data_IF_215176001447
#
_entry.id   IF_215176001447
#
_cell.length_a   1.000
_cell.length_b   1.000
_cell.length_c   1.000
_cell.angle_alpha   90.00
_cell.angle_beta   90.00
_cell.angle_gamma   90.00
#
_symmetry.space_group_name_H-M   'P 1'
#
loop_
_entity.id
_entity.type
_entity.pdbx_description
1 polymer ?
#
# COMPACT_ATOMS: atom_id res chain seq x y z
N UNK A 1 -0.68 72.67 -61.66
CA UNK A 1 0.11 72.06 -60.27
C UNK A 1 -0.68 71.34 -59.50
N UNK A 2 -0.82 69.79 -59.42
CA UNK A 2 -1.30 68.66 -58.87
C UNK A 2 -0.83 68.53 -57.70
N UNK A 3 -1.26 68.65 -56.66
CA UNK A 3 -0.87 68.36 -54.78
C UNK A 3 -1.46 66.36 -55.02
N UNK A 4 -0.49 65.27 -54.73
CA UNK A 4 -0.90 64.05 -54.51
C UNK A 4 -0.57 64.07 -52.83
N UNK A 5 -1.80 63.18 -52.63
CA UNK A 5 -2.00 62.72 -51.43
C UNK A 5 -1.60 61.05 -51.26
N UNK A 6 -0.16 61.74 -50.27
CA UNK A 6 -0.13 60.14 -49.58
C UNK A 6 -0.54 59.26 -48.91
N UNK A 7 -0.56 58.21 -49.21
CA UNK A 7 -1.69 57.26 -48.36
C UNK A 7 -0.63 56.69 -47.50
N UNK A 8 -0.87 56.67 -46.01
CA UNK A 8 0.10 56.20 -45.25
C UNK A 8 -0.20 54.30 -44.93
N UNK A 9 0.20 53.38 -45.77
CA UNK A 9 -0.05 52.38 -45.45
C UNK A 9 0.42 51.77 -44.08
N UNK A 10 -0.04 51.51 -43.08
CA UNK A 10 0.09 50.80 -41.56
C UNK A 10 0.26 49.81 -41.98
N UNK A 11 0.77 48.99 -42.25
CA UNK A 11 1.56 47.37 -41.95
C UNK A 11 1.17 46.59 -40.37
N UNK A 12 -0.26 46.60 -40.05
CA UNK A 12 0.02 45.59 -39.06
C UNK A 12 0.67 44.22 -38.83
N UNK A 13 1.69 44.26 -38.29
CA UNK A 13 2.13 43.02 -37.97
C UNK A 13 1.97 41.79 -36.79
N UNK A 14 0.88 41.26 -38.13
CA UNK A 14 0.33 39.60 -37.25
C UNK A 14 1.32 38.70 -36.79
N UNK A 15 1.57 38.94 -35.36
CA UNK A 15 2.34 37.67 -34.79
C UNK A 15 1.81 36.43 -34.78
N UNK A 16 2.23 35.66 -35.95
CA UNK A 16 1.97 34.15 -35.93
C UNK A 16 2.69 33.52 -34.71
N UNK A 17 2.02 33.17 -33.59
CA UNK A 17 1.98 32.16 -32.65
C UNK A 17 2.94 31.25 -32.74
N UNK A 18 4.11 31.10 -32.80
CA UNK A 18 5.13 29.82 -33.64
C UNK A 18 4.36 28.64 -32.73
N UNK A 19 4.60 27.94 -33.60
CA UNK A 19 4.69 26.33 -32.83
C UNK A 19 5.64 25.98 -32.05
N UNK A 20 5.55 25.06 -30.69
CA UNK A 20 6.29 24.79 -29.66
C UNK A 20 7.53 23.90 -30.64
N UNK A 21 9.02 24.11 -30.38
CA UNK A 21 9.78 23.77 -31.07
C UNK A 21 10.32 22.18 -30.62
N UNK A 22 10.75 21.62 -31.69
CA UNK A 22 11.02 20.26 -30.89
C UNK A 22 11.85 19.88 -29.44
N UNK A 23 12.77 21.01 -29.33
CA UNK A 23 13.68 20.96 -27.99
C UNK A 23 12.12 21.21 -26.68
N UNK A 24 11.20 22.06 -27.26
CA UNK A 24 10.20 22.11 -26.09
C UNK A 24 9.19 21.02 -25.30
N UNK A 25 9.59 19.75 -26.56
CA UNK A 25 8.85 18.08 -26.29
C UNK A 25 9.64 17.40 -25.88
N UNK A 26 10.96 18.11 -25.53
CA UNK A 26 11.93 17.23 -24.47
C UNK A 26 12.12 17.70 -23.21
N UNK A 27 11.70 18.62 -22.39
CA UNK A 27 11.33 19.26 -21.43
C UNK A 27 10.23 18.51 -20.68
N UNK A 28 9.89 18.07 -19.83
CA UNK A 28 8.52 17.85 -19.44
C UNK A 28 7.77 19.37 -19.09
N UNK A 29 6.13 19.06 -19.49
CA UNK A 29 5.31 19.68 -19.38
C UNK A 29 5.75 21.33 -18.28
N UNK A 30 5.58 22.41 -18.96
CA UNK A 30 5.36 23.47 -17.74
C UNK A 30 5.14 23.23 -17.03
N UNK A 31 5.72 23.86 -15.77
CA UNK A 31 5.15 23.44 -14.38
C UNK A 31 4.26 24.89 -14.14
N UNK A 32 3.00 24.58 -13.85
CA UNK A 32 1.81 25.70 -13.76
C UNK A 32 2.16 27.00 -12.51
N UNK A 33 3.44 26.91 -11.89
CA UNK A 33 4.10 28.60 -11.91
C UNK A 33 4.84 29.31 -12.74
N UNK A 34 5.34 28.53 -13.86
CA UNK A 34 5.93 29.06 -14.91
C UNK A 34 4.94 29.57 -16.11
N UNK A 35 3.63 28.81 -16.08
CA UNK A 35 2.50 28.87 -17.05
C UNK A 35 1.62 30.60 -16.36
N UNK A 36 1.59 30.22 -14.60
CA UNK A 36 0.90 31.32 -13.88
C UNK A 36 1.77 32.82 -14.29
N UNK A 37 3.10 32.85 -14.18
CA UNK A 37 3.79 34.04 -14.37
C UNK A 37 3.40 33.95 -15.93
N UNK A 38 3.17 33.63 -16.83
CA UNK A 38 2.78 33.78 -18.49
C UNK A 38 1.76 34.76 -18.45
N UNK A 39 0.89 33.97 -17.88
CA UNK A 39 -0.87 34.48 -17.79
C UNK A 39 -1.00 36.06 -16.80
N UNK A 40 -0.02 36.09 -15.65
CA UNK A 40 0.25 37.73 -15.11
C UNK A 40 0.42 38.23 -16.29
N UNK A 41 1.76 37.80 -17.04
CA UNK A 41 2.16 39.11 -18.12
C UNK A 41 1.64 38.58 -19.31
N UNK A 42 0.55 38.32 -19.32
CA UNK A 42 -0.92 38.61 -20.41
C UNK A 42 -0.38 37.98 -21.77
N UNK A 43 0.38 37.03 -21.49
CA UNK A 43 0.81 36.42 -22.15
C UNK A 43 0.31 35.00 -23.09
N UNK A 44 -0.08 34.37 -22.32
CA UNK A 44 -1.28 32.96 -22.03
C UNK A 44 -2.52 33.54 -21.50
N UNK A 45 -3.30 32.72 -21.98
CA UNK A 45 -4.84 33.12 -21.17
C UNK A 45 -4.92 32.36 -19.94
N UNK A 46 -5.89 32.76 -19.10
CA UNK A 46 -6.06 31.65 -17.29
C UNK A 46 -6.23 30.27 -17.96
N UNK A 47 -7.24 30.10 -19.25
CA UNK A 47 -7.61 28.89 -19.24
C UNK A 47 -6.21 27.40 -19.28
N UNK A 48 -4.75 28.27 -19.88
CA UNK A 48 -4.20 27.19 -19.85
C UNK A 48 -3.44 27.02 -18.44
N UNK A 49 -3.41 28.03 -17.75
CA UNK A 49 -3.41 27.80 -16.44
C UNK A 49 -4.16 26.95 -15.78
N UNK A 50 -5.48 26.92 -15.86
CA UNK A 50 -6.46 25.88 -15.32
C UNK A 50 -5.94 24.53 -15.95
N UNK A 51 -5.57 24.75 -16.77
CA UNK A 51 -5.20 23.21 -17.71
C UNK A 51 -4.01 22.97 -17.20
N UNK A 52 -2.94 23.29 -17.28
CA UNK A 52 -2.06 22.73 -16.36
C UNK A 52 -2.24 22.39 -14.70
N UNK A 53 -2.69 22.95 -14.04
CA UNK A 53 -3.30 22.64 -12.88
C UNK A 53 -3.57 21.28 -12.66
N UNK A 54 -5.10 21.44 -13.61
CA UNK A 54 -5.95 20.01 -13.53
C UNK A 54 -4.94 18.59 -14.30
N UNK A 55 -3.96 18.82 -15.14
CA UNK A 55 -2.62 18.19 -15.53
C UNK A 55 -1.76 17.57 -14.47
N UNK A 56 -1.43 18.67 -13.43
CA UNK A 56 -0.37 18.35 -12.72
C UNK A 56 -1.71 17.44 -11.30
N UNK A 57 -2.48 17.73 -11.25
CA UNK A 57 -3.47 17.40 -10.04
C UNK A 57 -3.41 15.71 -10.19
N UNK A 58 -3.84 15.69 -11.97
CA UNK A 58 -3.84 14.37 -12.72
C UNK A 58 -2.60 13.36 -12.13
N UNK A 59 -1.50 13.65 -12.76
CA UNK A 59 -0.21 13.20 -12.29
C UNK A 59 -0.09 12.99 -11.01
N UNK A 60 -0.73 13.65 -9.74
CA UNK A 60 -0.32 13.52 -8.43
C UNK A 60 -1.05 11.91 -8.64
N UNK A 61 -2.37 12.44 -8.83
CA UNK A 61 -3.59 11.00 -8.56
C UNK A 61 -2.75 9.46 -9.07
N UNK A 62 -2.19 9.93 -10.17
CA UNK A 62 -1.72 8.88 -10.97
C UNK A 62 -0.62 7.95 -10.20
N UNK A 63 0.04 9.16 -9.88
CA UNK A 63 1.74 8.73 -8.48
C UNK A 63 1.10 8.04 -7.25
N UNK A 64 0.07 8.43 -7.00
CA UNK A 64 -1.07 7.31 -5.79
C UNK A 64 -1.26 6.31 -5.74
N UNK A 65 -1.80 6.42 -7.16
CA UNK A 65 -2.27 4.72 -7.69
C UNK A 65 -1.31 3.99 -8.08
N UNK A 66 0.30 4.25 -8.75
CA UNK A 66 1.05 4.04 -9.04
C UNK A 66 1.81 2.89 -8.01
N UNK A 67 1.77 4.10 -7.06
CA UNK A 67 2.36 3.56 -5.61
C UNK A 67 1.97 2.52 -5.19
N UNK A 68 0.09 2.48 -4.43
CA UNK A 68 -0.57 2.31 -3.92
C UNK A 68 -1.09 0.94 -4.97
N UNK A 69 -1.74 0.96 -5.43
CA UNK A 69 -2.56 0.05 -6.61
C UNK A 69 -1.59 -1.19 -7.35
N UNK A 70 -0.90 -0.33 -8.03
CA UNK A 70 -0.08 -1.18 -9.21
C UNK A 70 1.35 -1.25 -8.66
N UNK A 71 2.22 -0.69 -7.21
CA UNK A 71 3.03 -0.78 -6.55
C UNK A 71 3.28 -2.57 -6.13
N UNK A 72 4.49 -2.90 -6.14
CA UNK A 72 4.78 -3.98 -4.86
C UNK A 72 4.49 -4.09 -3.46
N UNK A 73 3.40 -2.88 -3.02
CA UNK A 73 2.96 -2.96 -1.64
C UNK A 73 2.37 -4.24 -1.14
N UNK A 74 2.70 -5.06 -0.77
CA UNK A 74 1.91 -6.03 -0.08
C UNK A 74 0.41 -5.61 0.58
N UNK A 75 -0.78 -6.30 0.68
CA UNK A 75 -1.86 -5.98 0.82
C UNK A 75 -1.71 -6.02 2.59
N UNK A 76 -1.14 -6.59 2.81
CA UNK A 76 -0.33 -6.11 4.61
C UNK A 76 0.23 -5.21 5.15
N UNK A 77 0.82 -4.19 4.13
CA UNK A 77 1.56 -3.41 3.75
C UNK A 77 0.46 -2.10 3.95
N UNK A 78 -0.31 -2.48 3.50
CA UNK A 78 -1.28 -0.94 3.22
C UNK A 78 -2.15 -0.62 4.58
N UNK A 79 -1.97 0.31 4.63
CA UNK A 79 -3.30 0.99 5.94
C UNK A 79 -4.28 1.79 5.11
N UNK A 80 -5.59 1.27 6.25
CA UNK A 80 -6.96 1.83 6.08
C UNK A 80 -6.66 3.33 5.63
N UNK A 81 -6.23 4.28 5.81
CA UNK A 81 -5.82 5.57 5.39
C UNK A 81 -5.39 5.54 3.91
N UNK A 82 -4.11 4.81 3.25
CA UNK A 82 -3.62 4.35 1.90
C UNK A 82 -4.69 3.86 0.98
N UNK A 83 -5.74 2.64 1.41
CA UNK A 83 -7.02 2.16 0.83
C UNK A 83 -7.88 3.59 0.77
N UNK A 84 -8.49 3.91 1.84
CA UNK A 84 -8.97 5.80 1.51
C UNK A 84 -8.46 6.53 0.67
N UNK A 85 -6.86 7.07 0.71
CA UNK A 85 -6.57 8.02 -0.40
C UNK A 85 -6.11 7.32 -1.98
N UNK A 86 -5.79 5.72 -1.98
CA UNK A 86 -6.17 5.10 -3.29
C UNK A 86 -7.59 5.37 -4.05
N UNK A 87 -8.61 5.01 -3.52
CA UNK A 87 -10.15 5.07 -3.55
C UNK A 87 -10.10 6.83 -4.17
N UNK A 88 -9.92 7.44 -3.47
CA UNK A 88 -10.15 8.91 -3.60
C UNK A 88 -9.38 9.61 -4.81
N UNK A 89 -8.27 9.16 -4.76
CA UNK A 89 -7.32 9.27 -6.16
C UNK A 89 -8.04 8.97 -7.26
N UNK A 90 -8.50 7.46 -7.38
CA UNK A 90 -9.34 7.37 -8.32
C UNK A 90 -10.45 7.65 -8.28
N UNK A 91 -11.26 8.06 -7.88
CA UNK A 91 -12.59 9.05 -7.72
C UNK A 91 -12.23 10.38 -8.91
N UNK A 92 -11.34 11.08 -8.29
CA UNK A 92 -10.72 12.20 -8.41
C UNK A 92 -10.52 12.03 -10.03
N UNK A 93 -9.98 11.16 -10.50
CA UNK A 93 -8.87 10.85 -11.94
C UNK A 93 -10.58 10.74 -12.66
N UNK A 94 -11.37 10.04 -12.35
CA UNK A 94 -12.74 9.81 -12.76
C UNK A 94 -13.43 10.70 -13.16
N UNK A 95 -13.63 11.78 -12.31
CA UNK A 95 -14.26 13.18 -12.41
C UNK A 95 -13.96 13.79 -13.20
N UNK A 96 -12.49 13.87 -13.50
CA UNK A 96 -11.95 14.75 -14.30
C UNK A 96 -12.16 14.33 -15.82
N UNK A 97 -12.13 13.04 -15.67
CA UNK A 97 -12.37 12.11 -17.59
C UNK A 97 -13.64 12.86 -17.66
N UNK A 98 -14.94 12.69 -16.74
CA UNK A 98 -16.67 13.06 -17.24
C UNK A 98 -16.57 14.28 -17.26
N UNK A 99 -16.07 15.29 -16.24
CA UNK A 99 -15.95 16.77 -17.11
C UNK A 99 -15.33 16.82 -18.66
N UNK A 100 -14.16 16.18 -18.97
CA UNK A 100 -13.75 16.17 -20.24
C UNK A 100 -14.54 16.51 -21.52
N UNK A 101 -14.69 14.84 -21.25
CA UNK A 101 -15.90 13.84 -21.62
C UNK A 101 -17.25 15.14 -21.81
N UNK A 102 -17.60 15.41 -21.00
CA UNK A 102 -19.50 16.43 -20.99
C UNK A 102 -18.74 17.78 -22.17
N UNK A 103 -17.76 18.43 -21.50
CA UNK A 103 -16.73 19.89 -22.40
C UNK A 103 -16.78 18.90 -24.04
N UNK A 104 -16.47 18.27 -24.01
CA UNK A 104 -15.87 17.57 -25.38
C UNK A 104 -17.74 17.36 -26.48
N UNK A 105 -18.07 16.30 -25.62
CA UNK A 105 -19.71 16.64 -26.07
C UNK A 105 -20.34 18.13 -26.54
N UNK A 106 -20.42 18.97 -25.40
CA UNK A 106 -20.96 20.50 -26.02
C UNK A 106 -20.10 20.94 -27.33
N UNK A 107 -18.57 20.61 -27.12
CA UNK A 107 -18.02 21.37 -28.52
C UNK A 107 -18.70 20.58 -29.55
N UNK A 108 -18.67 19.07 -29.80
CA UNK A 108 -19.21 18.46 -31.04
C UNK A 108 -20.82 18.36 -31.27
N UNK A 109 -21.89 19.21 -30.20
CA UNK A 109 -22.83 19.67 -30.56
C UNK A 109 -22.82 21.10 -31.30
N UNK A 110 -22.31 21.51 -30.81
CA UNK A 110 -21.62 22.90 -31.39
C UNK A 110 -20.96 23.31 -32.93
N UNK A 111 -20.81 21.99 -33.37
CA UNK A 111 -20.09 21.39 -34.54
C UNK A 111 -18.30 22.04 -34.80
N UNK A 112 -17.85 22.47 -33.49
CA UNK A 112 -15.93 22.72 -33.30
C UNK A 112 -15.76 21.47 -33.26
N UNK A 113 -16.17 20.29 -33.20
CA UNK A 113 -15.39 19.21 -32.73
C UNK A 113 -16.38 18.16 -33.50
N UNK A 114 -15.52 16.76 -34.19
CA UNK A 114 -16.03 15.76 -34.58
C UNK A 114 -16.26 15.21 -34.11
N UNK A 115 -17.25 13.94 -34.38
CA UNK A 115 -18.10 13.38 -33.19
C UNK A 115 -16.91 11.88 -33.07
N UNK A 116 -16.18 11.68 -33.58
CA UNK A 116 -15.32 10.39 -33.73
C UNK A 116 -14.01 11.13 -32.65
N UNK A 117 -13.59 12.44 -32.48
CA UNK A 117 -13.03 12.98 -30.94
C UNK A 117 -13.43 12.67 -30.06
N UNK A 118 -15.00 11.93 -29.64
CA UNK A 118 -15.35 11.30 -28.33
C UNK A 118 -15.10 10.15 -28.15
N UNK A 119 -14.27 9.45 -28.82
CA UNK A 119 -13.92 8.26 -28.86
C UNK A 119 -13.32 7.95 -27.96
N UNK A 120 -11.79 8.31 -27.81
CA UNK A 120 -10.95 8.05 -27.33
C UNK A 120 -10.90 8.89 -25.94
N UNK A 121 -11.90 9.78 -25.17
CA UNK A 121 -12.31 9.75 -24.29
C UNK A 121 -13.44 9.22 -23.27
N UNK A 122 -13.89 8.69 -23.93
CA UNK A 122 -14.90 6.95 -23.84
C UNK A 122 -13.99 6.42 -23.08
N UNK A 123 -12.99 5.75 -23.62
CA UNK A 123 -12.20 5.23 -23.46
C UNK A 123 -11.39 5.85 -21.98
N UNK A 124 -11.00 6.47 -22.09
CA UNK A 124 -9.89 6.77 -20.89
C UNK A 124 -11.11 6.73 -19.56
N UNK A 125 -12.42 7.01 -19.94
CA UNK A 125 -13.30 7.29 -18.73
C UNK A 125 -13.69 5.71 -18.37
N UNK A 126 -13.68 4.48 -19.47
CA UNK A 126 -13.77 3.40 -18.98
C UNK A 126 -12.95 2.84 -18.34
N UNK A 127 -11.23 3.24 -18.34
CA UNK A 127 -10.02 2.59 -18.01
C UNK A 127 -10.03 3.60 -16.62
N UNK A 128 -10.74 4.42 -16.35
CA UNK A 128 -10.87 5.42 -15.37
C UNK A 128 -11.73 4.36 -14.25
N UNK A 129 -12.66 3.96 -14.88
CA UNK A 129 -13.74 3.64 -14.24
C UNK A 129 -13.61 1.96 -13.37
N UNK A 130 -12.96 1.58 -14.52
CA UNK A 130 -12.07 0.07 -14.44
C UNK A 130 -10.91 0.51 -12.97
N UNK A 131 -10.57 1.20 -12.78
CA UNK A 131 -9.10 1.33 -11.92
C UNK A 131 -10.04 1.97 -10.88
N UNK A 132 -10.54 2.33 -10.59
CA UNK A 132 -11.98 3.19 -9.08
C UNK A 132 -12.44 1.61 -8.66
N UNK A 133 -13.25 0.47 -9.56
CA UNK A 133 -13.60 -0.16 -9.32
C UNK A 133 -12.70 -1.38 -8.75
N UNK A 134 -11.70 -1.46 -8.92
CA UNK A 134 -10.35 -2.39 -8.48
C UNK A 134 -10.13 -1.45 -6.78
N UNK A 135 -9.84 0.09 -7.47
CA UNK A 135 -9.43 0.49 -5.85
C UNK A 135 -9.92 0.07 -4.60
N UNK A 136 -11.48 0.17 -5.30
CA UNK A 136 -12.74 0.04 -4.17
C UNK A 136 -12.64 -1.71 -3.92
N UNK A 137 -12.32 -2.32 -4.06
CA UNK A 137 -12.35 -3.68 -4.29
C UNK A 137 -10.98 -3.93 -3.48
N UNK A 138 -10.09 -3.52 -3.23
CA UNK A 138 -8.29 -3.81 -2.96
C UNK A 138 -8.78 -3.02 -1.01
N UNK A 139 -9.34 -1.68 -1.46
CA UNK A 139 -10.08 -1.34 -0.06
C UNK A 139 -11.24 -2.23 0.64
N UNK A 140 -12.26 -2.64 0.21
CA UNK A 140 -13.01 -3.54 0.64
C UNK A 140 -12.40 -4.43 2.23
N UNK A 141 -11.42 -5.18 0.77
CA UNK A 141 -10.57 -6.27 1.41
C UNK A 141 -9.90 -5.95 2.38
N UNK A 142 -8.43 -4.73 2.51
CA UNK A 142 -8.26 -4.35 3.61
C UNK A 142 -9.12 -4.36 5.06
N UNK A 143 -10.12 -3.61 4.84
CA UNK A 143 -10.87 -3.10 6.02
C UNK A 143 -11.45 -4.39 6.32
N UNK A 144 -12.14 -5.30 6.00
CA UNK A 144 -12.48 -7.02 5.75
C UNK A 144 -11.14 -7.15 6.66
N UNK A 145 -9.54 -7.70 6.50
CA UNK A 145 -8.35 -7.59 7.15
C UNK A 145 -8.52 -7.04 8.62
N UNK A 146 -8.68 -5.72 8.19
CA UNK A 146 -8.70 -4.62 9.33
C UNK A 146 -9.46 -5.31 10.77
N UNK A 147 -10.78 -5.59 10.27
CA UNK A 147 -11.92 -5.85 10.89
C UNK A 147 -11.68 -7.10 11.77
N UNK A 148 -11.18 -8.45 11.08
CA UNK A 148 -10.67 -9.72 11.34
C UNK A 148 -9.89 -9.43 12.60
N UNK A 149 -8.86 -8.57 12.47
CA UNK A 149 -7.92 -7.98 13.11
C UNK A 149 -8.42 -7.14 14.70
N UNK A 150 -8.66 -6.81 14.69
CA UNK A 150 -9.62 -6.15 15.65
C UNK A 150 -10.56 -7.05 16.47
N UNK A 151 -11.37 -7.56 15.81
CA UNK A 151 -12.30 -8.78 16.05
C UNK A 151 -11.37 -9.47 17.43
N UNK A 152 -10.26 -10.15 16.45
CA UNK A 152 -9.26 -10.94 17.10
C UNK A 152 -8.68 -10.66 18.59
N UNK A 153 -8.11 -9.24 18.09
CA UNK A 153 -7.80 -8.16 19.39
C UNK A 153 -8.75 -8.04 20.43
N UNK A 154 -10.01 -7.78 20.14
CA UNK A 154 -10.95 -7.31 21.13
C UNK A 154 -11.39 -8.53 22.27
N UNK A 155 -11.85 -10.08 21.14
CA UNK A 155 -11.64 -11.31 21.69
C UNK A 155 -10.38 -11.74 23.09
N UNK A 156 -9.33 -11.20 23.13
CA UNK A 156 -7.98 -10.83 23.67
C UNK A 156 -8.18 -9.80 24.48
N UNK A 157 -8.89 -9.00 25.11
CA UNK A 157 -9.27 -7.66 25.90
C UNK A 157 -10.51 -8.11 26.41
N UNK A 158 -11.13 -9.45 26.72
CA UNK A 158 -11.62 -9.78 28.04
C UNK A 158 -11.43 -10.26 29.04
N UNK A 159 -11.26 -9.70 30.37
CA UNK A 159 -10.43 -10.10 31.55
C UNK A 159 -11.17 -11.08 31.83
N UNK A 160 -9.95 -12.47 32.17
CA UNK A 160 -10.26 -13.52 32.61
C UNK A 160 -11.04 -13.46 33.91
N UNK A 161 -11.63 -13.73 34.93
CA UNK A 161 -11.97 -13.62 35.93
C UNK A 161 -11.44 -14.98 36.86
N UNK A 162 -10.99 -14.33 37.74
CA UNK A 162 -10.01 -15.41 38.85
C UNK A 162 -10.67 -16.99 39.13
N UNK A 163 -9.60 -17.84 38.73
CA UNK A 163 -9.33 -19.29 39.45
C UNK A 163 -7.91 -19.39 39.18
N UNK A 164 -7.16 -19.80 40.46
CA UNK A 164 -5.81 -20.68 40.83
C UNK A 164 -5.67 -21.63 39.28
N UNK A 165 -4.59 -20.53 38.55
CA UNK A 165 -4.09 -21.55 37.84
C UNK A 165 -2.65 -21.69 37.57
N UNK A 166 -2.02 -22.61 36.76
CA UNK A 166 -1.04 -23.03 36.58
C UNK A 166 -0.16 -22.07 35.59
N UNK A 167 0.80 -21.57 35.89
CA UNK A 167 1.84 -20.31 35.06
C UNK A 167 1.34 -20.29 33.93
N UNK A 168 0.85 -19.42 33.53
CA UNK A 168 0.55 -19.41 32.09
C UNK A 168 1.81 -19.24 31.03
N UNK A 169 2.50 -18.78 31.48
CA UNK A 169 3.87 -18.99 30.70
C UNK A 169 4.89 -20.04 31.25
N UNK A 170 5.67 -21.16 30.69
CA UNK A 170 6.88 -21.76 30.88
C UNK A 170 7.80 -21.26 30.03
N UNK A 171 8.96 -21.46 30.25
CA UNK A 171 10.13 -21.25 29.89
C UNK A 171 11.37 -22.15 30.07
N UNK A 172 11.94 -22.75 28.92
CA UNK A 172 13.32 -23.93 28.68
C UNK A 172 14.30 -23.01 28.19
N UNK A 173 15.08 -22.54 29.27
CA UNK A 173 15.88 -21.74 28.44
C UNK A 173 17.55 -22.53 27.24
N UNK A 174 17.43 -23.79 27.15
CA UNK A 174 18.35 -24.67 26.53
C UNK A 174 19.53 -23.89 26.21
N UNK A 175 20.37 -24.56 25.74
CA UNK A 175 21.48 -24.69 25.73
C UNK A 175 22.32 -24.39 23.59
N UNK A 176 21.14 -24.81 22.89
CA UNK A 176 21.02 -24.79 21.33
C UNK A 176 20.82 -24.10 21.23
N UNK A 177 21.51 -23.24 20.23
CA UNK A 177 21.31 -22.29 19.22
C UNK A 177 20.09 -22.58 18.35
N UNK A 178 19.23 -21.92 17.86
CA UNK A 178 18.08 -22.48 17.21
C UNK A 178 18.45 -21.65 15.52
N UNK A 179 18.47 -23.12 15.25
CA UNK A 179 18.65 -22.49 13.62
C UNK A 179 17.60 -23.57 12.24
N UNK A 180 17.69 -23.07 11.15
CA UNK A 180 17.25 -23.72 10.17
C UNK A 180 17.18 -25.44 10.04
N UNK A 181 18.25 -26.00 9.95
CA UNK A 181 18.37 -27.47 9.82
C UNK A 181 17.86 -28.32 11.27
N UNK A 182 17.71 -27.50 12.62
CA UNK A 182 16.84 -27.95 13.42
C UNK A 182 15.61 -27.87 13.47
N UNK A 183 14.53 -26.97 12.97
CA UNK A 183 13.29 -26.91 12.07
C UNK A 183 13.03 -27.59 11.52
N UNK A 184 14.12 -28.39 10.24
CA UNK A 184 13.58 -29.35 9.21
C UNK A 184 13.58 -30.87 10.21
N UNK A 185 14.24 -31.03 11.20
CA UNK A 185 14.48 -32.21 12.19
C UNK A 185 13.48 -32.46 12.86
N UNK A 186 12.70 -31.00 13.46
CA UNK A 186 11.67 -30.96 14.53
C UNK A 186 10.45 -31.23 13.31
N UNK A 187 10.20 -30.52 12.29
CA UNK A 187 9.33 -30.76 11.47
C UNK A 187 8.87 -32.37 11.32
N UNK A 188 10.02 -32.76 11.02
CA UNK A 188 10.20 -34.28 10.32
C UNK A 188 9.70 -35.20 11.38
N UNK A 189 10.28 -35.03 12.81
CA UNK A 189 10.14 -35.91 13.82
C UNK A 189 8.60 -35.70 14.15
N UNK A 190 8.21 -34.91 13.81
CA UNK A 190 6.66 -34.68 14.58
C UNK A 190 5.90 -35.48 13.31
N UNK A 191 6.07 -34.73 12.11
CA UNK A 191 5.07 -35.48 11.01
C UNK A 191 5.48 -37.10 10.37
N UNK A 192 6.60 -37.74 11.86
CA UNK A 192 6.40 -39.26 11.88
C UNK A 192 5.69 -39.94 12.87
N UNK A 193 5.60 -39.18 13.89
CA UNK A 193 4.85 -39.62 15.24
C UNK A 193 3.18 -39.45 15.26
N UNK A 194 2.54 -38.12 14.28
CA UNK A 194 1.32 -37.85 14.30
C UNK A 194 1.08 -37.83 12.91
N UNK A 195 1.64 -37.90 11.95
CA UNK A 195 1.09 -38.38 10.31
C UNK A 195 0.34 -37.04 10.24
N UNK A 196 1.10 -35.74 10.52
CA UNK A 196 0.34 -34.39 10.18
C UNK A 196 1.48 -33.62 9.86
N UNK A 197 1.59 -32.52 9.24
CA UNK A 197 3.16 -31.43 9.41
C UNK A 197 2.61 -30.65 10.60
N UNK A 198 3.83 -30.35 11.15
CA UNK A 198 4.08 -29.22 12.18
C UNK A 198 3.15 -28.05 12.03
N UNK A 199 2.17 -27.37 12.92
CA UNK A 199 1.14 -26.47 12.57
C UNK A 199 1.98 -24.97 13.03
N UNK A 200 2.90 -24.53 11.76
CA UNK A 200 3.89 -23.51 12.00
C UNK A 200 2.93 -22.39 12.14
N UNK A 201 2.44 -21.55 12.84
CA UNK A 201 1.89 -20.56 13.08
C UNK A 201 2.33 -18.85 11.92
N UNK A 202 4.07 -19.07 12.65
CA UNK A 202 4.99 -18.06 12.28
C UNK A 202 6.49 -18.30 12.05
N UNK A 203 7.03 -18.26 10.61
CA UNK A 203 8.54 -18.22 10.52
C UNK A 203 8.99 -17.30 10.66
N UNK A 204 9.69 -16.89 11.39
CA UNK A 204 10.57 -16.00 11.02
C UNK A 204 10.28 -13.79 10.57
N UNK A 205 11.04 -13.57 10.06
CA UNK A 205 10.22 -12.03 9.66
C UNK A 205 9.49 -11.63 8.47
N UNK A 206 8.39 -11.81 8.81
CA UNK A 206 7.36 -10.94 8.02
C UNK A 206 7.58 -9.62 8.07
N UNK A 207 7.01 -8.91 6.86
CA UNK A 207 7.59 -7.17 6.84
C UNK A 207 6.65 -6.57 7.92
N UNK A 208 5.43 -7.26 8.46
CA UNK A 208 5.35 -6.66 9.74
C UNK A 208 5.58 -6.85 11.02
N UNK A 209 6.41 -7.60 10.97
CA UNK A 209 7.80 -7.73 12.38
C UNK A 209 8.91 -6.66 12.36
N UNK A 210 9.46 -6.13 10.92
CA UNK A 210 10.26 -4.81 10.54
C UNK A 210 9.83 -3.74 11.16
N UNK A 211 8.55 -3.58 10.87
CA UNK A 211 7.52 -2.16 10.96
C UNK A 211 7.48 -2.33 12.91
N UNK A 212 7.54 -2.91 13.83
CA UNK A 212 7.33 -2.95 15.77
C UNK A 212 8.59 -3.22 15.63
N UNK A 213 9.82 -3.35 14.95
CA UNK A 213 11.19 -3.34 16.02
C UNK A 213 11.81 -4.34 16.68
N UNK A 214 10.56 -5.42 15.59
CA UNK A 214 11.55 -6.72 16.37
C UNK A 214 11.93 -7.97 15.17
N UNK A 215 13.41 -8.16 15.98
CA UNK A 215 13.85 -9.10 14.66
C UNK A 215 13.76 -10.64 15.34
N UNK A 216 13.18 -11.63 14.32
CA UNK A 216 13.41 -12.84 14.60
C UNK A 216 13.54 -14.05 13.64
N UNK A 217 14.82 -13.45 13.32
CA UNK A 217 15.57 -14.17 12.68
C UNK A 217 15.95 -15.70 13.62
N UNK A 218 15.71 -16.90 13.38
CA UNK A 218 15.77 -17.87 13.87
C UNK A 218 15.03 -18.23 15.18
N UNK A 219 13.52 -17.95 14.70
CA UNK A 219 12.65 -18.21 15.87
C UNK A 219 10.96 -19.14 15.34
N UNK A 220 10.63 -19.38 15.53
CA UNK A 220 8.74 -20.10 14.97
C UNK A 220 7.96 -20.23 16.17
N UNK A 221 6.53 -20.02 15.63
CA UNK A 221 5.62 -19.94 16.54
C UNK A 221 5.37 -21.19 15.97
N UNK A 222 4.34 -22.10 16.99
CA UNK A 222 3.57 -23.49 16.60
C UNK A 222 2.55 -23.15 17.35
N UNK A 223 1.20 -23.63 16.72
CA UNK A 223 0.08 -23.59 16.83
C UNK A 223 -0.45 -24.38 17.72
N UNK A 224 0.04 -24.85 18.69
CA UNK A 224 -0.53 -26.37 19.30
C UNK A 224 -0.75 -25.62 21.19
N UNK A 225 -1.70 -26.05 21.42
CA UNK A 225 -1.96 -25.95 23.07
C UNK A 225 -0.75 -26.83 24.04
N UNK A 226 0.33 -26.51 24.64
CA UNK A 226 1.28 -26.87 25.16
C UNK A 226 0.78 -27.84 25.74
N UNK A 227 -0.15 -28.00 26.43
CA UNK A 227 -0.87 -29.13 27.22
C UNK A 227 -1.80 -30.37 26.31
N UNK A 228 -1.74 -30.16 25.40
CA UNK A 228 -2.46 -31.26 24.48
C UNK A 228 -1.34 -32.01 23.82
N UNK A 229 -1.80 -33.48 24.13
CA UNK A 229 -1.09 -35.01 23.54
C UNK A 229 0.54 -34.30 23.02
N UNK A 230 0.04 -33.24 21.68
CA UNK A 230 1.17 -32.90 20.67
C UNK A 230 2.09 -31.91 21.25
N UNK A 231 1.64 -31.13 21.95
CA UNK A 231 2.06 -29.99 22.73
C UNK A 231 3.27 -30.67 23.87
N UNK A 232 2.59 -31.27 24.53
CA UNK A 232 3.11 -32.18 25.25
C UNK A 232 4.79 -33.18 24.83
N UNK A 233 4.30 -33.38 23.71
CA UNK A 233 5.30 -34.00 22.88
C UNK A 233 6.31 -33.28 22.30
N UNK A 234 5.83 -32.65 21.63
CA UNK A 234 6.71 -31.41 21.58
C UNK A 234 7.96 -30.59 22.30
N UNK A 235 7.22 -30.45 23.57
CA UNK A 235 8.13 -29.88 24.56
C UNK A 235 8.98 -30.91 25.16
N UNK A 236 8.69 -32.18 25.24
CA UNK A 236 9.69 -33.01 25.61
C UNK A 236 10.92 -33.40 24.44
N UNK A 237 10.45 -33.27 23.21
CA UNK A 237 11.42 -33.46 22.09
C UNK A 237 12.54 -32.07 21.76
N UNK A 238 11.87 -30.42 22.40
CA UNK A 238 12.32 -29.85 22.67
C UNK A 238 13.43 -29.77 23.75
N UNK A 239 12.95 -30.05 24.55
CA UNK A 239 13.97 -30.42 25.92
C UNK A 239 15.11 -31.11 25.65
N UNK A 240 14.68 -32.42 25.12
CA UNK A 240 15.90 -33.25 24.78
C UNK A 240 16.89 -33.31 23.64
N UNK A 241 16.43 -32.06 22.72
CA UNK A 241 17.71 -31.39 21.80
C UNK A 241 17.87 -30.01 22.66
N UNK A 242 17.63 -29.79 23.64
CA UNK A 242 18.19 -28.36 25.05
C UNK A 242 18.07 -27.21 24.13
N UNK A 243 16.68 -27.40 23.22
CA UNK A 243 16.40 -26.37 22.25
C UNK A 243 15.26 -25.36 23.09
N UNK A 244 15.76 -23.89 23.34
CA UNK A 244 14.87 -23.11 24.10
C UNK A 244 13.65 -22.38 23.68
N UNK A 245 12.47 -22.86 24.43
CA UNK A 245 11.27 -22.26 24.12
C UNK A 245 10.16 -21.97 25.25
N UNK A 246 9.16 -20.99 24.69
CA UNK A 246 8.23 -20.82 25.99
C UNK A 246 6.94 -21.54 25.47
N UNK A 247 6.43 -21.98 26.27
CA UNK A 247 4.92 -22.37 26.40
C UNK A 247 3.38 -21.39 26.48
N UNK A 248 2.78 -20.97 26.24
CA UNK A 248 1.56 -20.48 26.27
C UNK A 248 0.83 -20.94 26.26
N UNK A 249 0.01 -20.53 27.90
CA UNK A 249 -1.23 -22.03 27.77
C UNK A 249 -2.49 -20.88 27.52
N UNK A 250 -2.21 -19.18 27.51
CA UNK A 250 -3.03 -18.53 27.42
C UNK A 250 -2.43 -17.88 26.23
N UNK A 251 -3.45 -16.68 26.40
CA UNK A 251 -3.18 -15.00 26.06
C UNK A 251 -2.70 -14.57 27.21
N UNK A 252 -1.73 -13.70 26.67
CA UNK A 252 -0.70 -13.04 28.08
C UNK A 252 -0.46 -11.93 27.47
N UNK A 253 -0.69 -10.59 28.27
CA UNK A 253 -0.87 -9.54 27.46
C UNK A 253 0.41 -8.97 27.10
N UNK A 254 0.61 -8.52 26.08
CA UNK A 254 2.19 -7.90 25.51
C UNK A 254 3.01 -9.11 25.01
N UNK A 255 2.46 -10.72 25.21
CA UNK A 255 3.15 -11.22 25.21
C UNK A 255 2.98 -12.61 24.02
N UNK A 256 1.82 -13.09 24.09
CA UNK A 256 0.86 -14.13 23.61
C UNK A 256 -0.67 -14.31 23.10
N UNK A 257 -1.08 -13.76 22.10
CA UNK A 257 -2.49 -13.69 21.60
C UNK A 257 -3.04 -15.06 21.93
N UNK A 258 -2.60 -16.44 22.23
CA UNK A 258 -3.47 -17.41 22.53
C UNK A 258 -2.48 -18.72 22.96
N UNK A 259 -2.99 -19.56 22.93
CA UNK A 259 -2.03 -21.30 23.31
C UNK A 259 -0.90 -21.42 22.37
N UNK A 260 -0.03 -21.44 22.68
CA UNK A 260 1.21 -22.15 21.47
C UNK A 260 2.61 -21.77 21.90
N UNK A 261 3.61 -22.40 21.10
CA UNK A 261 4.71 -22.76 21.90
C UNK A 261 5.53 -21.75 20.85
N UNK A 262 6.79 -21.08 21.21
CA UNK A 262 7.64 -20.71 20.59
C UNK A 262 8.58 -21.12 20.80
N UNK A 263 9.46 -21.41 19.57
CA UNK A 263 10.86 -22.08 19.88
C UNK A 263 12.19 -21.20 19.56
N UNK A 264 12.87 -20.93 20.40
CA UNK A 264 13.79 -19.98 20.13
C UNK A 264 13.94 -19.15 21.18
N UNK A 265 15.54 -18.24 21.08
CA UNK A 265 15.78 -17.48 22.30
C UNK A 265 14.76 -16.18 21.89
N UNK A 266 15.08 -15.72 23.66
CA UNK A 266 14.11 -14.20 23.41
C UNK A 266 13.95 -13.37 23.04
N UNK A 267 12.42 -12.45 22.51
CA UNK A 267 12.25 -11.73 21.98
C UNK A 267 13.13 -10.89 22.32
N UNK A 268 14.47 -10.41 21.86
CA UNK A 268 15.39 -9.28 22.50
C UNK A 268 14.64 -7.74 21.55
N UNK A 269 14.57 -6.46 22.33
CA UNK A 269 14.21 -5.69 21.30
C UNK A 269 15.26 -4.67 20.31
N UNK A 270 14.61 -4.79 19.46
CA UNK A 270 16.08 -3.89 18.14
C UNK A 270 16.42 -2.74 19.06
N UNK A 271 18.17 -3.04 19.46
CA UNK A 271 18.40 -1.56 19.95
C UNK A 271 18.40 -0.78 18.46
N UNK A 272 17.60 0.25 18.63
CA UNK A 272 17.93 1.74 17.84
C UNK A 272 19.37 2.17 17.83
N UNK A 273 20.20 1.69 16.53
CA UNK A 273 21.73 1.88 16.17
C UNK A 273 22.37 2.63 16.95
N UNK A 274 23.60 2.52 17.48
CA UNK A 274 24.75 3.82 17.91
C UNK A 274 25.36 3.25 16.83
N UNK A 275 25.95 4.35 16.54
CA UNK A 275 27.16 4.35 15.60
C UNK A 275 27.18 4.37 14.12
#
# INVERSE_FOLDING_TARGET
MARAPAVILLLGWLSFAQAPSPRELVRGQPEPERIGALVEAGALPASELDRARAAEADREDEAILRQILYGSVAIEDLTEEQGRQMVAAAQRRLERRRVRLEQAKKLVEEGALPRLALTPLLEELDRARRTLDLAASRARLLNELAEMARAEAAVLAVPAARAETPSLVERFEGETGFHSGLLTLIATAFEMEFKRPLPISANGSTALHRAWGLDHRGRVDVALDPDSPEGKWLRRYLEQLRIPYYAFRAAVRGRSTGPHIHIGPPSEPLRAGGG
#
